data_IF_061588966760
#
_entry.id   IF_061588966760
#
_cell.length_a   1.000
_cell.length_b   1.000
_cell.length_c   1.000
_cell.angle_alpha   90.00
_cell.angle_beta   90.00
_cell.angle_gamma   90.00
#
_symmetry.space_group_name_H-M   'P 1'
#
loop_
_entity.id
_entity.type
_entity.pdbx_description
1 polymer ?
#
# COMPACT_ATOMS: atom_id res chain seq x y z
N UNK A 1 49.90 23.28 27.51
CA UNK A 1 50.15 22.65 26.27
C UNK A 1 49.46 22.37 25.73
N UNK A 2 48.30 22.60 24.73
CA UNK A 2 47.64 21.75 24.17
C UNK A 2 47.09 22.21 22.89
N UNK A 3 47.65 21.73 21.76
CA UNK A 3 47.05 22.19 20.30
C UNK A 3 48.28 21.89 19.04
N UNK A 4 49.34 20.88 19.62
CA UNK A 4 49.48 20.60 18.03
C UNK A 4 49.90 19.26 17.98
N UNK A 5 48.66 19.58 17.23
CA UNK A 5 47.79 18.19 15.86
C UNK A 5 47.90 18.46 14.53
N UNK A 6 48.18 17.78 13.59
CA UNK A 6 48.23 18.76 12.07
C UNK A 6 46.64 19.22 11.91
N UNK A 7 46.89 20.63 11.91
CA UNK A 7 45.30 20.98 11.27
C UNK A 7 44.96 20.76 9.81
N UNK A 8 44.25 20.10 9.53
CA UNK A 8 43.70 19.97 8.11
C UNK A 8 43.40 21.34 7.55
N UNK A 9 43.50 21.81 7.11
CA UNK A 9 42.99 22.85 6.15
C UNK A 9 41.10 22.94 6.01
N UNK A 10 40.28 23.52 6.37
CA UNK A 10 39.17 23.45 6.55
C UNK A 10 38.14 23.08 4.88
N UNK A 11 39.33 23.00 3.94
CA UNK A 11 38.36 22.03 2.64
C UNK A 11 38.83 21.06 2.55
N UNK A 12 39.64 20.02 2.90
CA UNK A 12 40.08 18.74 3.12
C UNK A 12 39.72 18.21 4.10
N UNK A 13 39.20 18.62 5.35
CA UNK A 13 38.70 18.04 6.48
C UNK A 13 37.08 17.99 6.20
N UNK A 14 36.33 19.18 4.85
CA UNK A 14 34.99 18.94 4.28
C UNK A 14 35.06 17.66 3.73
N UNK A 15 36.20 17.47 2.69
CA UNK A 15 36.41 16.31 2.05
C UNK A 15 36.27 15.11 2.21
N UNK A 16 36.88 14.74 3.74
CA UNK A 16 37.34 14.08 4.57
C UNK A 16 35.92 13.48 5.10
N UNK A 17 34.92 14.08 5.84
CA UNK A 17 34.08 14.05 5.60
C UNK A 17 32.72 13.71 4.57
N UNK A 18 32.87 14.19 3.99
CA UNK A 18 32.53 13.82 2.87
C UNK A 18 32.46 12.60 2.03
N UNK A 19 33.99 11.83 2.12
CA UNK A 19 34.28 10.91 1.90
C UNK A 19 33.49 9.36 2.81
N UNK A 20 33.77 9.89 4.07
CA UNK A 20 33.64 9.31 5.14
C UNK A 20 31.89 9.12 4.91
N UNK A 21 31.23 10.14 4.60
CA UNK A 21 29.78 10.11 4.40
C UNK A 21 28.92 9.10 3.44
N UNK A 22 29.88 9.02 2.14
CA UNK A 22 30.02 8.40 1.31
C UNK A 22 29.42 7.21 1.48
N UNK A 23 30.73 6.90 2.02
CA UNK A 23 31.21 5.52 2.59
C UNK A 23 29.91 4.88 3.76
N UNK A 24 29.79 5.49 4.59
CA UNK A 24 28.64 5.02 5.76
C UNK A 24 27.55 5.03 5.47
N UNK A 25 27.05 6.03 4.31
CA UNK A 25 25.70 5.74 4.14
C UNK A 25 25.16 4.80 3.69
N UNK A 26 25.57 4.42 2.05
CA UNK A 26 25.29 2.69 1.91
C UNK A 26 25.12 1.74 2.78
N UNK A 27 26.10 1.96 3.81
CA UNK A 27 26.34 0.39 4.65
C UNK A 27 25.05 0.97 5.88
N UNK A 28 24.50 2.07 6.19
CA UNK A 28 23.62 2.41 7.46
C UNK A 28 22.36 2.08 6.63
N UNK A 29 22.33 2.41 4.98
CA UNK A 29 20.75 2.00 4.74
C UNK A 29 20.55 0.43 4.45
N UNK A 30 21.97 -0.19 4.09
CA UNK A 30 21.77 -1.77 4.19
C UNK A 30 20.89 -2.53 5.55
N UNK A 31 22.16 -1.94 6.76
CA UNK A 31 21.82 -2.02 7.44
C UNK A 31 20.50 -2.08 8.18
N UNK A 32 20.01 -0.54 8.04
CA UNK A 32 18.41 -0.29 8.08
C UNK A 32 17.60 -1.26 7.78
N UNK A 33 17.77 -1.59 6.35
CA UNK A 33 17.01 -2.37 5.37
C UNK A 33 17.03 -3.52 5.93
N UNK A 34 17.72 -4.41 6.11
CA UNK A 34 18.12 -5.92 6.68
C UNK A 34 17.83 -6.14 7.90
N UNK A 35 17.87 -5.39 8.68
CA UNK A 35 17.74 -5.27 10.86
C UNK A 35 16.35 -4.91 10.46
N UNK A 36 15.26 -4.77 10.09
CA UNK A 36 14.10 -4.14 10.02
C UNK A 36 13.37 -5.29 9.33
N UNK A 37 13.93 -5.81 8.03
CA UNK A 37 13.39 -6.99 7.76
C UNK A 37 13.68 -8.27 8.25
N UNK A 38 14.71 -8.58 8.73
CA UNK A 38 14.95 -9.59 9.90
C UNK A 38 14.40 -9.70 11.33
N UNK A 39 14.03 -8.44 11.70
CA UNK A 39 13.24 -8.59 13.00
C UNK A 39 11.66 -9.05 12.85
N UNK A 40 10.86 -7.72 11.41
CA UNK A 40 9.64 -8.36 11.74
C UNK A 40 9.29 -9.91 11.15
N UNK A 41 9.97 -10.27 9.91
CA UNK A 41 10.50 -11.74 9.46
C UNK A 41 10.37 -12.99 10.86
N UNK A 42 10.80 -12.37 11.59
CA UNK A 42 11.27 -13.64 12.78
C UNK A 42 10.05 -13.71 14.02
N UNK A 43 8.79 -12.07 13.45
CA UNK A 43 7.32 -12.14 14.48
C UNK A 43 6.52 -12.93 13.77
N UNK A 44 6.88 -13.32 12.38
CA UNK A 44 5.59 -13.71 11.39
C UNK A 44 5.48 -15.19 11.58
N UNK A 45 4.10 -15.26 12.43
CA UNK A 45 3.53 -16.53 12.09
C UNK A 45 2.81 -16.82 10.56
N UNK A 46 3.48 -18.33 10.24
CA UNK A 46 2.39 -18.23 8.81
C UNK A 46 1.34 -19.21 8.66
N UNK A 47 0.41 -18.87 8.21
CA UNK A 47 -0.60 -19.60 8.30
C UNK A 47 -0.80 -20.44 6.98
N UNK A 48 -1.41 -21.41 6.95
CA UNK A 48 -1.16 -21.87 5.05
C UNK A 48 -2.76 -21.77 5.01
N UNK A 49 -2.65 -20.92 3.24
CA UNK A 49 -4.31 -20.65 2.96
C UNK A 49 -3.95 -21.63 1.42
N UNK A 50 -5.20 -22.15 1.42
CA UNK A 50 -5.61 -22.80 0.33
C UNK A 50 -5.42 -22.03 -1.16
N UNK A 51 -5.39 -22.16 -2.55
CA UNK A 51 -5.40 -21.89 -3.15
C UNK A 51 -7.23 -21.40 -3.95
N UNK A 52 -7.76 -22.59 -3.26
CA UNK A 52 -9.79 -22.07 -2.92
C UNK A 52 -10.20 -20.80 -2.24
N UNK A 53 -9.20 -20.69 -1.03
CA UNK A 53 -9.72 -19.17 -0.18
C UNK A 53 -9.08 -18.02 -0.65
N UNK A 54 -8.77 -17.97 -1.85
CA UNK A 54 -8.11 -16.41 -2.19
C UNK A 54 -9.82 -15.85 -3.16
N UNK A 55 -9.91 -14.81 -3.23
CA UNK A 55 -10.67 -14.12 -3.99
C UNK A 55 -9.97 -12.72 -4.81
N UNK A 56 -10.78 -12.53 -5.92
CA UNK A 56 -10.82 -11.36 -6.39
C UNK A 56 -11.07 -10.15 -5.70
N UNK A 57 -9.99 -9.35 -5.67
CA UNK A 57 -9.84 -8.37 -5.30
C UNK A 57 -9.29 -8.03 -3.85
N UNK A 58 -8.81 -9.46 -3.10
CA UNK A 58 -8.10 -9.55 -2.17
C UNK A 58 -6.97 -8.88 -2.48
N UNK A 59 -5.94 -8.43 -1.45
CA UNK A 59 -4.77 -7.94 -1.37
C UNK A 59 -3.48 -8.21 -1.39
N UNK A 60 -2.89 -8.49 -1.64
CA UNK A 60 -1.21 -8.95 -1.13
C UNK A 60 -0.51 -8.17 -0.75
N UNK A 61 0.01 -7.61 0.67
CA UNK A 61 1.54 -7.32 0.75
C UNK A 61 2.15 -7.84 0.86
N UNK A 62 3.40 -7.04 -0.28
CA UNK A 62 4.65 -8.35 -0.26
C UNK A 62 6.10 -7.79 0.32
N UNK A 63 6.75 -8.46 0.60
CA UNK A 63 8.07 -8.01 0.83
C UNK A 63 8.76 -9.03 0.12
N UNK A 64 9.66 -7.62 -0.43
CA UNK A 64 10.69 -7.98 -2.00
C UNK A 64 11.78 -8.55 -1.07
N UNK A 65 12.51 -9.83 -1.44
CA UNK A 65 14.13 -9.90 -1.21
C UNK A 65 14.80 -8.94 -2.27
N UNK A 66 15.23 -7.32 -1.98
CA UNK A 66 15.33 -6.76 -2.87
C UNK A 66 16.77 -7.12 -3.67
N UNK A 67 17.62 -7.77 -2.95
CA UNK A 67 18.57 -8.44 -3.64
C UNK A 67 18.62 -9.57 -4.87
N UNK A 68 17.28 -10.03 -5.03
CA UNK A 68 16.57 -11.11 -6.04
C UNK A 68 16.19 -10.26 -7.44
N UNK A 69 15.68 -9.00 -7.37
CA UNK A 69 15.27 -8.75 -7.75
C UNK A 69 15.79 -8.34 -9.13
N UNK A 70 15.05 -8.00 -10.60
CA UNK A 70 15.41 -7.95 -11.62
C UNK A 70 16.76 -7.15 -12.22
N UNK A 71 16.60 -6.01 -11.96
CA UNK A 71 17.12 -4.82 -12.33
C UNK A 71 17.39 -3.85 -10.63
N UNK A 72 18.64 -3.39 -10.94
CA UNK A 72 19.77 -2.19 -10.02
C UNK A 72 18.64 -1.21 -9.42
N UNK A 73 17.65 -0.74 -10.34
CA UNK A 73 16.11 0.55 -10.53
C UNK A 73 15.60 -0.90 -9.22
N UNK A 74 15.54 -2.08 -9.17
CA UNK A 74 14.23 -2.43 -8.17
C UNK A 74 14.79 -2.79 -6.96
N UNK A 75 16.23 -2.59 -7.37
CA UNK A 75 17.15 -3.30 -5.98
C UNK A 75 16.77 -1.66 -5.37
N UNK A 76 17.48 -0.74 -5.90
CA UNK A 76 17.00 0.39 -5.19
C UNK A 76 15.74 1.20 -4.73
N UNK A 77 14.90 0.59 -5.64
CA UNK A 77 13.69 1.37 -5.52
C UNK A 77 13.19 0.57 -3.64
N UNK A 78 13.09 -1.20 -3.83
CA UNK A 78 13.24 -1.91 -2.37
C UNK A 78 13.49 -1.20 -1.38
N UNK A 79 14.90 -1.06 -1.33
CA UNK A 79 15.72 -0.63 -0.49
C UNK A 79 15.34 0.51 -0.05
N UNK A 80 15.14 1.73 -0.88
CA UNK A 80 14.71 2.72 -0.28
C UNK A 80 13.56 3.01 -0.22
N UNK A 81 12.40 2.39 -0.33
CA UNK A 81 11.14 2.11 -0.11
C UNK A 81 10.83 1.76 1.49
N UNK A 82 11.82 0.48 1.65
CA UNK A 82 11.84 0.10 3.13
C UNK A 82 12.18 1.01 4.30
N UNK A 83 12.81 1.96 3.54
CA UNK A 83 13.85 3.07 4.62
C UNK A 83 12.92 4.03 4.98
N UNK A 84 12.45 4.90 4.02
CA UNK A 84 11.72 6.06 3.86
C UNK A 84 10.14 5.32 4.71
N UNK A 85 9.55 4.35 3.98
CA UNK A 85 8.10 4.11 4.22
C UNK A 85 8.22 3.69 5.66
N UNK A 86 9.40 3.37 6.18
CA UNK A 86 9.68 2.37 7.84
C UNK A 86 9.23 1.17 7.83
N UNK A 87 8.77 0.71 6.90
CA UNK A 87 7.91 -0.35 6.40
C UNK A 87 8.56 -1.61 5.86
N UNK A 88 8.58 -2.87 6.27
CA UNK A 88 8.92 -4.12 5.16
C UNK A 88 8.09 -4.40 4.11
N UNK A 89 6.96 -4.43 4.33
CA UNK A 89 6.13 -4.24 3.13
C UNK A 89 5.93 -2.87 1.88
N UNK A 90 7.28 -3.40 1.13
CA UNK A 90 7.61 -2.21 0.05
C UNK A 90 7.20 -2.62 -1.13
N UNK A 91 6.05 -3.41 -1.29
CA UNK A 91 5.34 -3.81 -2.64
C UNK A 91 3.76 -4.26 -2.40
N UNK A 92 3.07 -4.20 -3.24
CA UNK A 92 1.46 -4.71 -3.41
C UNK A 92 1.18 -4.75 -4.02
N UNK A 93 0.04 -6.22 -4.16
CA UNK A 93 -0.80 -6.45 -5.60
C UNK A 93 -1.98 -6.98 -5.59
N UNK A 94 -3.19 -7.15 -6.44
CA UNK A 94 -4.38 -7.33 -5.96
C UNK A 94 -4.46 -8.97 -6.59
N UNK A 95 -5.10 -9.65 -5.87
CA UNK A 95 -5.61 -11.05 -6.61
C UNK A 95 -6.40 -11.10 -7.72
N UNK A 96 -6.19 -12.02 -8.40
CA UNK A 96 -7.08 -12.21 -9.59
C UNK A 96 -7.18 -13.55 -9.36
N UNK A 97 -8.62 -14.15 -9.54
CA UNK A 97 -8.48 -15.30 -9.61
C UNK A 97 -9.16 -16.18 -11.17
N UNK A 98 -8.52 -16.80 -11.46
CA UNK A 98 -8.60 -17.30 -13.23
C UNK A 98 -8.54 -18.68 -12.89
N UNK A 99 -9.81 -19.30 -13.35
CA UNK A 99 -10.10 -20.65 -13.62
C UNK A 99 -9.61 -21.74 -12.07
N UNK A 100 -9.83 -21.13 -11.15
CA UNK A 100 -9.74 -21.24 -10.02
C UNK A 100 -7.87 -21.43 -9.57
N UNK A 101 -7.25 -20.82 -9.98
CA UNK A 101 -6.02 -20.46 -9.96
C UNK A 101 -5.59 -18.90 -9.66
N UNK A 102 -4.89 -18.99 -8.26
CA UNK A 102 -5.02 -17.21 -7.77
C UNK A 102 -3.55 -16.90 -8.29
N UNK A 103 -3.81 -15.80 -9.43
CA UNK A 103 -2.90 -14.42 -9.85
C UNK A 103 -2.89 -13.08 -8.75
N UNK A 104 -1.67 -12.81 -8.80
CA UNK A 104 -0.89 -11.63 -8.27
C UNK A 104 -0.75 -10.69 -9.34
N UNK A 105 -1.86 -9.45 -9.64
CA UNK A 105 -1.55 -8.36 -10.66
C UNK A 105 -0.96 -7.53 -9.80
N UNK A 106 0.25 -6.92 -10.26
CA UNK A 106 1.34 -5.79 -9.59
C UNK A 106 1.63 -4.82 -10.74
N UNK A 107 2.69 -3.68 -10.35
CA UNK A 107 3.24 -2.93 -11.41
C UNK A 107 4.57 -2.61 -11.19
N UNK A 108 5.23 -2.97 -11.92
CA UNK A 108 6.98 -2.94 -11.95
C UNK A 108 7.67 -1.85 -12.53
N UNK A 109 8.90 -1.67 -12.87
CA UNK A 109 9.37 -0.87 -13.94
C UNK A 109 8.85 -1.07 -15.42
N UNK A 110 8.66 -2.62 -15.62
CA UNK A 110 7.80 -2.98 -16.70
C UNK A 110 6.34 -2.67 -17.24
N UNK A 111 5.88 -2.58 -16.21
CA UNK A 111 4.58 -2.01 -16.02
C UNK A 111 3.62 -3.08 -15.02
N UNK A 112 2.54 -2.97 -15.56
CA UNK A 112 1.33 -4.01 -14.96
C UNK A 112 1.55 -5.55 -15.41
N UNK A 113 1.58 -6.32 -14.30
CA UNK A 113 2.26 -7.66 -14.81
C UNK A 113 1.03 -8.87 -13.84
N UNK A 114 0.64 -9.77 -14.40
CA UNK A 114 0.02 -11.12 -13.99
C UNK A 114 0.67 -11.74 -13.97
N UNK A 115 0.88 -12.90 -12.89
CA UNK A 115 1.94 -13.86 -12.84
C UNK A 115 1.06 -14.53 -11.54
N UNK A 116 1.23 -16.06 -12.02
CA UNK A 116 -0.13 -16.71 -10.71
C UNK A 116 0.84 -16.78 -9.32
N UNK A 117 0.29 -16.84 -8.52
CA UNK A 117 1.01 -16.90 -7.33
C UNK A 117 2.25 -18.52 -6.69
N UNK A 118 2.52 -18.92 -7.56
CA UNK A 118 3.30 -19.92 -7.16
C UNK A 118 4.41 -19.64 -8.34
N UNK A 119 4.43 -18.97 -9.24
CA UNK A 119 5.28 -18.60 -10.49
C UNK A 119 6.33 -17.24 -9.70
N UNK A 120 5.11 -16.72 -9.20
CA UNK A 120 5.42 -15.33 -8.35
C UNK A 120 6.76 -15.80 -7.36
N UNK A 121 5.65 -16.43 -6.37
CA UNK A 121 6.91 -17.33 -5.51
C UNK A 121 8.21 -17.75 -5.69
N UNK A 122 8.16 -18.87 -7.04
CA UNK A 122 9.43 -18.74 -7.40
C UNK A 122 10.30 -18.26 -8.19
N UNK A 123 10.12 -16.81 -8.70
CA UNK A 123 10.66 -15.94 -10.20
C UNK A 123 11.30 -14.67 -8.83
N UNK A 124 10.50 -14.37 -8.42
CA UNK A 124 10.52 -13.39 -7.39
C UNK A 124 10.96 -13.14 -6.23
N UNK A 125 11.22 -14.47 -5.39
CA UNK A 125 11.76 -14.86 -4.09
C UNK A 125 11.52 -14.56 -3.28
N UNK A 126 10.31 -13.56 -2.86
CA UNK A 126 10.04 -12.49 -1.82
C UNK A 126 10.33 -12.85 -0.24
N UNK A 127 10.61 -12.16 0.69
CA UNK A 127 10.70 -13.11 1.80
C UNK A 127 9.98 -13.25 2.68
N UNK A 128 8.44 -12.62 2.65
CA UNK A 128 7.41 -13.00 2.73
C UNK A 128 5.82 -12.33 1.85
N UNK A 129 5.00 -12.80 2.12
CA UNK A 129 3.39 -12.12 1.44
C UNK A 129 2.66 -12.40 2.73
N UNK A 130 1.66 -11.37 3.04
CA UNK A 130 0.76 -11.56 3.81
C UNK A 130 -0.72 -10.88 2.89
N UNK A 131 -1.31 -11.77 3.06
CA UNK A 131 -2.61 -11.51 2.53
C UNK A 131 -3.31 -10.49 3.05
N UNK A 132 -4.56 -9.76 2.80
CA UNK A 132 -5.61 -9.23 3.36
C UNK A 132 -7.04 -9.46 2.44
N UNK A 133 -7.90 -10.03 3.03
CA UNK A 133 -9.09 -10.60 2.48
C UNK A 133 -10.17 -9.29 2.26
N UNK A 134 -10.38 -9.09 1.06
CA UNK A 134 -11.21 -8.02 0.93
C UNK A 134 -12.55 -7.98 1.61
N UNK A 135 -13.44 -7.87 2.51
CA UNK A 135 -15.34 -8.02 2.70
C UNK A 135 -15.49 -6.65 2.42
N UNK A 136 -16.45 -7.32 1.98
CA UNK A 136 -17.83 -6.23 1.14
C UNK A 136 -19.05 -6.60 1.95
N UNK A 137 -19.22 -5.72 2.69
CA UNK A 137 -20.50 -6.08 3.30
C UNK A 137 -21.69 -4.91 2.59
N UNK A 138 -21.56 -4.23 1.43
CA UNK A 138 -22.55 -3.92 0.76
C UNK A 138 -24.00 -4.29 0.29
N UNK A 139 -25.17 -3.53 0.54
CA UNK A 139 -26.38 -3.94 0.14
C UNK A 139 -26.40 -4.11 -1.44
N UNK A 140 -25.42 -3.24 -2.44
CA UNK A 140 -25.03 -3.82 -4.16
C UNK A 140 -24.41 -4.68 -4.28
N UNK A 141 -24.60 -6.04 -4.36
CA UNK A 141 -23.25 -7.35 -4.78
C UNK A 141 -22.68 -6.77 -5.97
N UNK A 142 -23.46 -5.99 -6.91
CA UNK A 142 -22.47 -5.45 -8.17
C UNK A 142 -21.19 -4.98 -7.82
N UNK A 143 -21.27 -4.39 -6.63
CA UNK A 143 -19.54 -4.14 -6.21
C UNK A 143 -18.28 -4.86 -5.36
N UNK A 144 -19.34 -6.41 -5.68
CA UNK A 144 -18.05 -7.04 -5.51
C UNK A 144 -16.79 -7.46 -6.72
N UNK A 145 -15.97 -7.60 -6.50
CA UNK A 145 -15.01 -7.79 -7.87
C UNK A 145 -15.27 -8.83 -8.70
N UNK A 146 -15.33 -8.63 -9.74
CA UNK A 146 -15.62 -10.12 -10.37
C UNK A 146 -14.55 -10.75 -11.50
N UNK A 147 -14.17 -11.47 -11.94
CA UNK A 147 -13.48 -11.95 -12.63
C UNK A 147 -12.99 -10.96 -13.98
N UNK A 148 -14.04 -10.74 -14.55
CA UNK A 148 -14.67 -10.41 -15.98
C UNK A 148 -14.28 -9.07 -16.21
N UNK A 149 -13.98 -8.27 -14.94
CA UNK A 149 -14.11 -6.84 -14.88
C UNK A 149 -12.68 -6.42 -14.21
N UNK A 150 -12.01 -7.59 -13.42
CA UNK A 150 -10.72 -7.61 -13.39
C UNK A 150 -9.94 -8.22 -14.54
N UNK A 151 -9.94 -8.95 -15.79
CA UNK A 151 -9.24 -9.32 -17.10
C UNK A 151 -9.20 -7.91 -17.84
N UNK A 152 -10.64 -6.82 -17.68
CA UNK A 152 -10.50 -6.01 -18.63
C UNK A 152 -9.93 -4.55 -18.11
N UNK A 153 -9.49 -4.35 -16.63
CA UNK A 153 -8.91 -3.41 -15.98
C UNK A 153 -7.54 -4.06 -16.22
N UNK A 154 -6.89 -5.01 -16.02
CA UNK A 154 -5.70 -5.70 -16.13
C UNK A 154 -5.33 -5.32 -17.54
N UNK A 155 -6.21 -5.44 -18.88
CA UNK A 155 -5.61 -5.03 -20.47
C UNK A 155 -5.54 -3.65 -20.27
N UNK A 156 -6.16 -2.93 -19.59
CA UNK A 156 -6.39 -1.28 -19.65
C UNK A 156 -5.08 -0.98 -18.92
N UNK A 157 -5.05 -1.72 -17.58
CA UNK A 157 -3.64 -1.47 -16.75
C UNK A 157 -2.57 -1.39 -17.27
N UNK A 158 -1.70 -2.67 -18.64
CA UNK A 158 -0.95 -2.91 -19.31
C UNK A 158 -0.51 -1.56 -20.71
N UNK A 159 -1.35 -1.04 -20.79
CA UNK A 159 -1.09 -0.28 -21.52
C UNK A 159 -1.02 1.22 -21.12
N UNK A 160 -0.65 1.81 -19.54
CA UNK A 160 -0.25 2.91 -19.33
C UNK A 160 1.30 2.28 -18.77
N UNK A 161 1.63 3.67 -19.08
CA UNK A 161 3.74 3.86 -18.36
C UNK A 161 3.81 3.31 -17.02
N UNK A 162 4.51 3.10 -16.77
CA UNK A 162 5.07 2.73 -14.91
C UNK A 162 5.82 4.32 -14.95
N UNK A 163 5.56 4.36 -13.22
CA UNK A 163 6.20 5.88 -12.75
C UNK A 163 6.78 5.12 -11.40
N UNK A 164 7.05 4.32 -11.14
CA UNK A 164 7.57 3.39 -10.15
C UNK A 164 7.79 4.61 -8.52
N UNK A 165 8.74 5.80 -9.19
CA UNK A 165 9.85 6.61 -8.39
C UNK A 165 8.52 7.29 -8.12
N UNK A 166 7.58 7.50 -8.30
CA UNK A 166 6.77 8.76 -7.99
C UNK A 166 5.98 8.08 -6.56
N UNK A 167 6.30 6.81 -6.12
CA UNK A 167 5.72 6.76 -4.39
C UNK A 167 6.11 7.23 -3.70
N UNK A 168 7.52 7.93 -3.93
CA UNK A 168 8.12 8.79 -2.88
C UNK A 168 7.38 10.49 -3.01
N UNK A 169 7.04 11.00 -4.01
CA UNK A 169 6.16 11.93 -3.76
C UNK A 169 4.94 11.71 -3.27
N UNK A 170 4.46 10.01 -3.47
CA UNK A 170 2.90 9.70 -3.06
C UNK A 170 3.24 9.94 -1.22
N UNK A 171 4.46 9.47 -0.59
CA UNK A 171 4.51 9.52 0.51
C UNK A 171 4.33 10.83 0.89
N UNK A 172 4.68 11.74 0.67
CA UNK A 172 5.05 12.99 1.27
C UNK A 172 3.57 13.48 1.53
N UNK A 173 2.30 12.85 1.95
CA UNK A 173 1.11 13.47 2.48
C UNK A 173 1.51 14.35 3.27
N UNK A 174 0.93 16.07 3.26
CA UNK A 174 1.46 16.92 4.47
C UNK A 174 0.54 18.05 4.83
N UNK A 175 0.39 18.67 5.52
CA UNK A 175 -0.84 19.88 5.78
C UNK A 175 -2.51 19.47 5.43
N UNK A 176 -3.05 19.74 4.87
CA UNK A 176 -4.82 19.56 4.49
C UNK A 176 -4.99 18.70 3.94
N UNK A 177 -3.87 17.97 2.69
CA UNK A 177 -4.29 16.71 2.38
C UNK A 177 -4.51 15.37 2.93
N UNK A 178 -3.16 15.49 4.73
CA UNK A 178 -2.97 14.64 5.19
C UNK A 178 -4.03 14.50 6.38
N UNK A 179 -4.54 15.71 6.81
CA UNK A 179 -5.79 15.83 7.42
C UNK A 179 -7.57 15.40 6.86
N UNK A 180 -7.51 15.58 5.59
CA UNK A 180 -8.58 14.98 4.82
C UNK A 180 -8.30 13.37 4.66
N UNK A 181 -7.14 12.93 4.48
CA UNK A 181 -6.81 11.19 4.31
C UNK A 181 -7.60 10.45 5.74
N UNK A 182 -6.77 11.73 7.15
CA UNK A 182 -6.74 10.84 8.47
C UNK A 182 -8.82 11.04 8.64
N UNK A 183 -9.25 11.87 8.08
CA UNK A 183 -10.75 12.26 8.29
C UNK A 183 -11.56 11.50 7.60
N UNK A 184 -11.24 10.87 6.50
CA UNK A 184 -11.73 9.85 5.40
C UNK A 184 -11.68 8.59 6.04
N UNK A 185 -10.48 8.20 6.61
CA UNK A 185 -10.54 6.89 7.33
C UNK A 185 -11.17 6.66 8.89
N UNK A 186 -11.90 8.22 9.33
CA UNK A 186 -12.65 8.34 10.35
C UNK A 186 -14.14 8.18 10.17
N UNK A 187 -13.91 8.80 8.92
CA UNK A 187 -15.70 8.50 7.77
C UNK A 187 -15.55 7.17 7.52
N UNK A 188 -14.81 6.26 7.20
CA UNK A 188 -14.86 4.71 6.95
C UNK A 188 -14.96 3.74 7.94
N UNK A 189 -14.59 4.36 8.87
CA UNK A 189 -14.95 3.31 10.48
C UNK A 189 -16.66 3.84 11.07
N UNK A 190 -17.02 5.32 10.91
CA UNK A 190 -18.17 5.64 11.40
C UNK A 190 -19.27 4.51 10.84
N UNK A 191 -18.98 4.75 9.25
CA UNK A 191 -19.50 3.60 8.35
C UNK A 191 -19.99 2.16 8.65
N UNK A 192 -18.54 1.46 8.75
CA UNK A 192 -18.42 0.12 9.92
C UNK A 192 -19.36 0.23 11.09
N UNK A 193 -18.98 1.37 12.41
CA UNK A 193 -19.60 1.09 13.37
C UNK A 193 -21.69 1.17 13.40
N UNK A 194 -21.89 2.02 12.06
CA UNK A 194 -23.60 2.00 12.03
C UNK A 194 -23.87 1.18 11.41
N UNK A 195 -23.19 0.48 10.35
CA UNK A 195 -23.37 -0.94 10.21
C UNK A 195 -23.55 -2.15 11.01
N UNK A 196 -22.59 -2.14 11.89
CA UNK A 196 -22.21 -3.39 13.31
C UNK A 196 -23.50 -3.05 13.61
N UNK A 197 -23.86 -1.92 14.30
CA UNK A 197 -25.27 -1.30 15.18
C UNK A 197 -26.52 -1.82 14.65
N UNK A 198 -26.49 -1.77 13.31
CA UNK A 198 -27.54 -1.81 12.59
C UNK A 198 -27.88 -3.45 12.30
N UNK A 199 -26.98 -4.52 12.54
CA UNK A 199 -27.03 -5.79 11.77
C UNK A 199 -27.29 -6.38 13.56
N UNK A 200 -26.63 -6.14 14.47
CA UNK A 200 -26.23 -6.48 15.57
C UNK A 200 -27.73 -5.80 16.69
N UNK A 201 -28.59 -5.53 15.64
CA UNK A 201 -30.03 -4.75 16.47
C UNK A 201 -29.97 -3.83 17.59
N UNK A 202 -29.14 -2.68 17.54
CA UNK A 202 -29.13 -2.14 18.48
C UNK A 202 -30.33 -1.08 18.32
N UNK A 203 -30.78 -0.52 19.43
CA UNK A 203 -31.85 0.18 19.50
C UNK A 203 -31.98 1.69 18.51
N UNK A 204 -33.01 1.50 17.81
CA UNK A 204 -33.19 2.50 16.69
C UNK A 204 -33.13 4.00 16.88
N UNK A 205 -33.39 4.70 18.26
CA UNK A 205 -32.46 5.74 18.62
C UNK A 205 -31.22 5.99 18.15
N UNK A 206 -30.42 4.97 19.33
CA UNK A 206 -29.06 4.87 19.07
C UNK A 206 -28.51 4.79 17.36
N UNK A 207 -29.00 3.83 16.68
CA UNK A 207 -28.22 3.99 15.11
C UNK A 207 -29.26 5.21 14.68
N UNK A 208 -29.95 6.22 14.78
CA UNK A 208 -30.31 7.49 14.41
C UNK A 208 -29.26 8.39 14.73
N UNK A 209 -28.70 8.28 15.95
CA UNK A 209 -27.70 9.64 16.15
C UNK A 209 -26.09 9.39 15.67
N UNK A 210 -26.19 7.95 15.35
CA UNK A 210 -24.86 7.77 15.05
C UNK A 210 -25.16 7.85 12.98
N UNK A 211 -26.19 7.63 12.45
CA UNK A 211 -26.53 7.67 11.65
C UNK A 211 -26.53 9.78 11.11
N UNK A 212 -27.09 10.33 12.15
CA UNK A 212 -26.91 11.90 11.42
C UNK A 212 -25.37 12.63 11.96
N UNK A 213 -24.61 12.11 12.88
CA UNK A 213 -23.33 11.90 12.67
C UNK A 213 -22.47 11.80 11.72
N UNK A 214 -22.70 10.41 11.07
CA UNK A 214 -22.45 9.80 10.05
C UNK A 214 -22.39 11.03 8.74
N UNK A 215 -23.82 12.12 8.92
CA UNK A 215 -24.16 12.60 7.63
C UNK A 215 -23.09 13.74 7.73
N UNK A 216 -23.01 14.34 9.07
CA UNK A 216 -22.20 15.77 9.78
C UNK A 216 -21.01 14.87 8.85
N UNK A 217 -20.36 14.00 9.20
CA UNK A 217 -19.26 13.68 8.68
C UNK A 217 -18.97 13.43 7.63
N UNK A 218 -19.51 13.28 6.52
CA UNK A 218 -19.19 13.29 5.19
C UNK A 218 -19.66 14.87 4.53
N UNK A 219 -20.31 15.53 5.20
CA UNK A 219 -20.60 17.08 4.57
C UNK A 219 -18.71 17.51 5.30
N UNK A 220 -18.96 17.07 6.57
CA UNK A 220 -17.44 18.08 6.32
C UNK A 220 -16.23 17.43 5.73
N UNK A 221 -16.04 15.56 5.45
CA UNK A 221 -15.58 15.26 4.48
C UNK A 221 -15.30 16.92 3.20
N UNK A 222 -16.62 16.17 2.55
CA UNK A 222 -16.54 17.30 1.18
C UNK A 222 -16.16 18.54 1.30
N UNK A 223 -15.95 18.79 2.36
CA UNK A 223 -15.96 20.34 2.57
C UNK A 223 -14.52 20.40 2.42
N UNK A 224 -13.62 19.89 3.30
CA UNK A 224 -12.37 19.35 3.57
C UNK A 224 -11.54 19.25 2.07
N UNK A 225 -12.28 18.21 1.21
CA UNK A 225 -12.09 18.05 -0.14
C UNK A 225 -11.46 19.51 -1.24
N UNK A 226 -12.51 20.36 -0.33
CA UNK A 226 -12.39 21.40 -1.51
C UNK A 226 -11.07 22.19 -1.30
N UNK A 227 -10.17 22.16 -0.10
CA UNK A 227 -9.12 22.91 0.00
C UNK A 227 -7.50 21.73 -0.28
N UNK A 228 -8.26 20.72 -1.30
CA UNK A 228 -7.27 19.56 -1.43
C UNK A 228 -6.92 19.90 -3.20
N UNK A 229 -5.75 20.26 -3.41
CA UNK A 229 -5.07 20.06 -4.72
C UNK A 229 -5.36 19.10 -5.45
N UNK A 230 -5.91 18.84 -6.67
CA UNK A 230 -6.22 18.02 -7.57
C UNK A 230 -5.10 18.03 -8.93
N UNK A 231 -3.74 17.05 -8.87
CA UNK A 231 -3.19 16.08 -9.96
C UNK A 231 -4.17 15.09 -10.80
N UNK A 232 -4.59 16.10 -11.50
CA UNK A 232 -5.20 15.28 -12.80
C UNK A 232 -4.41 13.90 -13.36
N UNK A 233 -3.22 14.20 -13.20
CA UNK A 233 -2.23 13.17 -13.90
C UNK A 233 -2.13 11.62 -13.45
N UNK A 234 -2.81 10.53 -13.55
CA UNK A 234 -2.79 8.99 -13.35
C UNK A 234 -0.77 8.99 -13.48
N UNK A 235 -0.87 8.41 -12.62
CA UNK A 235 0.94 8.24 -12.32
C UNK A 235 0.27 6.27 -11.99
N UNK A 236 0.95 5.74 -12.60
CA UNK A 236 0.93 3.86 -12.61
C UNK A 236 2.11 3.20 -11.38
N UNK A 237 1.73 3.13 -10.90
CA UNK A 237 2.66 2.39 -9.52
C UNK A 237 1.90 1.18 -8.50
N UNK A 238 2.79 0.21 -8.18
CA UNK A 238 2.04 -0.41 -7.24
C UNK A 238 0.85 -0.42 -6.20
N UNK A 239 0.85 0.86 -5.24
CA UNK A 239 -0.21 1.30 -4.75
C UNK A 239 -1.41 1.93 -5.73
N UNK A 240 -1.25 2.46 -6.74
CA UNK A 240 -1.79 3.44 -7.57
C UNK A 240 -3.06 2.19 -8.47
N UNK A 241 -2.34 1.15 -8.96
CA UNK A 241 -2.51 -0.32 -9.53
C UNK A 241 -3.91 -0.88 -7.95
N UNK A 242 -3.24 -1.15 -7.54
CA UNK A 242 -4.70 -1.98 -6.32
C UNK A 242 -5.59 -1.14 -6.12
N UNK A 243 -5.18 0.93 -5.65
CA UNK A 243 -6.15 1.76 -5.47
C UNK A 243 -7.36 1.31 -6.61
N UNK A 244 -6.75 1.88 -7.84
CA UNK A 244 -7.42 1.78 -8.78
C UNK A 244 -8.50 0.63 -9.12
N UNK A 245 -8.22 -0.36 -8.69
CA UNK A 245 -8.55 -1.47 -9.18
C UNK A 245 -9.62 -1.78 -7.84
N UNK A 246 -9.23 -1.53 -6.66
CA UNK A 246 -10.67 -1.14 -5.94
C UNK A 246 -11.79 -0.17 -6.49
N UNK A 247 -11.08 1.34 -6.73
CA UNK A 247 -12.09 2.28 -6.85
C UNK A 247 -12.95 1.94 -8.40
N UNK A 248 -12.72 1.02 -9.34
CA UNK A 248 -13.09 0.43 -10.11
C UNK A 248 -14.50 0.24 -9.82
N UNK A 249 -14.61 -1.08 -9.01
CA UNK A 249 -15.78 -1.57 -8.02
C UNK A 249 -16.45 -0.62 -7.19
N UNK A 250 -16.33 0.90 -7.03
CA UNK A 250 -16.61 1.66 -6.36
C UNK A 250 -15.99 1.23 -4.71
N UNK A 251 -15.33 0.73 -4.33
CA UNK A 251 -15.21 0.35 -3.28
C UNK A 251 -13.93 1.16 -2.55
N UNK A 252 -13.20 2.08 -3.00
CA UNK A 252 -12.14 2.79 -3.07
C UNK A 252 -12.58 4.34 -3.85
N UNK A 253 -12.56 5.84 -3.20
CA UNK A 253 -12.92 7.23 -4.19
C UNK A 253 -11.67 7.15 -4.39
N UNK A 254 -12.21 7.55 -5.75
CA UNK A 254 -11.35 8.40 -7.08
C UNK A 254 -10.58 9.79 -6.49
N UNK A 255 -12.09 10.07 -5.46
CA UNK A 255 -11.77 11.44 -5.72
C UNK A 255 -11.23 11.86 -3.83
N UNK A 256 -10.43 11.14 -3.39
CA UNK A 256 -9.48 11.09 -2.68
C UNK A 256 -8.05 12.31 -3.37
N UNK A 257 -7.73 12.40 -2.54
CA UNK A 257 -6.59 13.85 -3.74
C UNK A 257 -5.96 12.62 -4.48
N UNK A 258 -5.92 13.19 -5.84
CA UNK A 258 -5.79 12.15 -6.54
C UNK A 258 -4.34 11.60 -6.73
N UNK A 259 -4.50 10.11 -7.84
CA UNK A 259 -4.47 8.60 -7.65
C UNK A 259 -3.02 8.41 -6.48
N UNK A 260 -2.26 9.15 -5.84
CA UNK A 260 -1.18 9.64 -6.18
C UNK A 260 -0.59 9.08 -4.50
N UNK A 261 -0.98 8.47 -3.46
CA UNK A 261 -0.97 8.18 -1.89
C UNK A 261 -0.85 7.25 -1.39
N UNK A 262 -1.74 6.10 -1.87
CA UNK A 262 -1.84 5.46 -1.59
C UNK A 262 -0.65 4.62 -1.87
N UNK A 263 0.76 4.28 -0.56
CA UNK A 263 1.90 3.58 -0.49
C UNK A 263 1.35 2.05 -0.01
N UNK A 264 2.48 0.94 -0.80
CA UNK A 264 2.16 -0.45 -0.02
C UNK A 264 1.75 -0.64 1.51
N UNK A 265 2.28 0.23 2.55
CA UNK A 265 2.79 0.04 3.78
C UNK A 265 0.66 0.08 3.83
N UNK A 266 0.03 1.64 3.63
CA UNK A 266 -1.61 1.55 3.38
C UNK A 266 -2.58 0.54 3.74
N UNK A 267 -1.73 -0.49 2.12
CA UNK A 267 -2.59 -1.26 2.19
C UNK A 267 -2.18 -2.80 3.29
N UNK A 268 -0.66 -2.57 4.07
CA UNK A 268 -1.01 -2.94 4.85
C UNK A 268 -1.41 -3.29 6.43
N UNK A 269 -2.14 -1.97 6.42
CA UNK A 269 -2.99 -1.36 7.37
C UNK A 269 -4.15 -1.23 7.74
N UNK A 270 -4.52 0.24 6.95
CA UNK A 270 -6.11 0.47 6.84
C UNK A 270 -6.28 1.89 5.63
N UNK A 271 -7.21 1.01 5.31
CA UNK A 271 -7.91 2.13 3.77
C UNK A 271 -9.19 2.84 3.72
N UNK A 272 -9.32 4.50 3.55
CA UNK A 272 -10.87 5.11 3.48
C UNK A 272 -11.61 4.22 2.88
N UNK A 273 -12.28 3.43 3.31
CA UNK A 273 -13.39 2.76 1.83
C UNK A 273 -14.55 3.73 2.02
N UNK A 274 -14.58 3.82 0.79
CA UNK A 274 -16.03 4.30 0.28
C UNK A 274 -17.33 3.50 0.75
N UNK A 275 -17.32 2.64 0.68
CA UNK A 275 -18.70 1.42 0.96
C UNK A 275 -18.48 1.14 2.78
N UNK A 276 -19.33 0.17 3.11
CA UNK A 276 -19.17 -0.86 3.98
C UNK A 276 -17.98 -2.32 3.32
N UNK A 277 -16.69 -2.00 3.13
CA UNK A 277 -16.20 -2.85 2.94
C UNK A 277 -15.03 -2.33 3.12
N UNK A 278 -13.80 -3.22 3.89
CA UNK A 278 -12.78 -3.70 4.65
C UNK A 278 -11.66 -4.53 3.79
N UNK A 279 -10.22 -4.09 4.54
CA UNK A 279 -9.49 -5.43 4.45
C UNK A 279 -9.44 -6.29 6.07
N UNK A 280 -9.54 -7.49 6.13
CA UNK A 280 -8.99 -8.03 6.97
C UNK A 280 -7.68 -7.77 7.32
N UNK A 281 -7.20 -8.27 8.85
CA UNK A 281 -5.66 -8.06 8.99
C UNK A 281 -5.16 -8.86 8.31
N UNK A 282 -3.41 -8.57 8.32
CA UNK A 282 -2.83 -9.05 7.26
C UNK A 282 -2.50 -10.84 7.78
N UNK A 283 -2.93 -11.73 6.74
CA UNK A 283 -2.51 -12.93 6.78
C UNK A 283 -1.16 -13.28 6.64
N UNK A 284 -0.12 -13.97 6.88
CA UNK A 284 1.08 -14.10 6.01
C UNK A 284 0.74 -15.62 5.85
N UNK A 285 1.22 -16.16 4.86
CA UNK A 285 1.35 -17.05 4.23
C UNK A 285 1.95 -17.89 3.20
N UNK A 286 3.34 -16.99 3.14
CA UNK A 286 4.24 -17.54 2.71
C UNK A 286 5.74 -16.69 3.46
N UNK A 287 6.48 -17.46 3.88
CA UNK A 287 7.73 -16.85 4.01
C UNK A 287 9.04 -17.68 3.71
N UNK A 288 9.90 -17.31 3.25
CA UNK A 288 10.91 -17.74 3.03
C UNK A 288 13.06 -17.07 3.46
#
# INVERSE_FOLDING_TARGET
MAGVGPRLAWRKKLWVHLKAALQALPVSILLVAEGRDLYYRATWEVTEIPPSAFANGDVVAICNRWYTLPTWGHVLYSLVSKILLKSTWDDVGVIWVRDGVPHVCFCDFAGAQVVSLDEFARTRLPRGLALRRLRVETPDASRVPTSSVAALFIEEAKKLKPHPWYIFSASRRCRQEHKYYEYSVDVSRQRQKVYDMTVGRASRHAIGVQKEKLRDMEVVQEHLGTFVDRDEVFRLYNGSLVASFLATFGLLDRDLPPPSRYVPQDFAHDLPFKCLASLDEPVIFFKN
#
